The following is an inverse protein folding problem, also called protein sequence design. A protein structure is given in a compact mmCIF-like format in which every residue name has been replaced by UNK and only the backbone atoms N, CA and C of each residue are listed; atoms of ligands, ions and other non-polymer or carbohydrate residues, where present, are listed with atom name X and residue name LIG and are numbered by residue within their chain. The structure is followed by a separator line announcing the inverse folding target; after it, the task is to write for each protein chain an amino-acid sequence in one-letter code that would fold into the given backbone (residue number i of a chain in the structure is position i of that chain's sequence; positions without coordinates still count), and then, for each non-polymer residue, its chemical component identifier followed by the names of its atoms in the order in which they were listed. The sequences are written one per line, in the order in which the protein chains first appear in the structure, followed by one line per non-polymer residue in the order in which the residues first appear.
data_IF_273793786038
#
_entry.id   IF_273793786038
#
_cell.length_a   1.000
_cell.length_b   1.000
_cell.length_c   1.000
_cell.angle_alpha   90.00
_cell.angle_beta   90.00
_cell.angle_gamma   90.00
#
_symmetry.space_group_name_H-M   'P 1'
#
loop_
_entity.id
_entity.type
_entity.pdbx_description
1 polymer ?
#
# COMPACT_ATOMS: atom_id res chain seq x y z
N UNK A 1 -13.22 -6.55 -22.79
CA UNK A 1 -13.69 -7.63 -22.07
C UNK A 1 -14.60 -8.89 -22.64
N UNK A 2 -13.69 -9.77 -22.93
CA UNK A 2 -14.44 -11.34 -22.93
C UNK A 2 -15.86 -11.34 -21.98
N UNK A 3 -16.89 -11.39 -22.55
CA UNK A 3 -18.13 -11.81 -21.31
C UNK A 3 -17.61 -13.16 -20.76
N UNK A 4 -18.18 -13.55 -19.35
CA UNK A 4 -18.18 -14.41 -18.60
C UNK A 4 -19.00 -15.85 -19.41
N UNK A 5 -18.73 -16.68 -19.47
CA UNK A 5 -19.56 -18.04 -19.76
C UNK A 5 -19.74 -17.85 -21.52
N UNK A 6 -19.44 -16.79 -22.15
CA UNK A 6 -19.55 -16.92 -23.72
C UNK A 6 -18.12 -16.54 -24.43
N UNK A 7 -17.67 -17.98 -24.94
CA UNK A 7 -16.25 -17.48 -25.49
C UNK A 7 -16.59 -17.05 -26.91
N UNK A 8 -15.47 -15.94 -27.59
CA UNK A 8 -15.40 -15.13 -28.46
C UNK A 8 -16.29 -14.02 -28.49
N UNK A 9 -17.27 -13.67 -27.59
CA UNK A 9 -18.00 -12.75 -27.61
C UNK A 9 -17.00 -11.70 -26.57
N UNK A 10 -16.87 -10.27 -27.25
CA UNK A 10 -16.62 -8.97 -26.40
C UNK A 10 -17.29 -7.98 -26.62
N UNK A 11 -16.72 -7.12 -25.59
CA UNK A 11 -17.78 -5.98 -24.74
C UNK A 11 -16.68 -4.78 -25.51
N UNK A 12 -16.62 -4.15 -26.06
CA UNK A 12 -15.33 -2.79 -25.70
C UNK A 12 -16.62 -1.82 -25.14
N UNK A 13 -16.00 -1.53 -24.08
CA UNK A 13 -16.28 -0.54 -22.91
C UNK A 13 -16.75 0.44 -23.41
N UNK A 14 -15.70 1.53 -24.53
CA UNK A 14 -15.75 2.46 -25.32
C UNK A 14 -17.21 3.19 -25.89
N UNK A 15 -17.36 2.33 -26.77
CA UNK A 15 -18.48 1.95 -27.35
C UNK A 15 -20.17 1.03 -26.92
N UNK A 16 -20.16 1.20 -25.23
CA UNK A 16 -21.22 1.09 -24.78
C UNK A 16 -21.81 2.77 -24.72
N UNK A 17 -23.29 2.32 -24.68
CA UNK A 17 -24.59 3.74 -24.22
C UNK A 17 -23.97 4.51 -22.92
N UNK A 18 -24.18 5.76 -23.76
CA UNK A 18 -23.94 6.96 -22.43
C UNK A 18 -25.44 6.95 -21.55
N UNK A 19 -26.57 6.37 -21.90
CA UNK A 19 -27.87 5.90 -21.08
C UNK A 19 -27.51 5.08 -20.31
N UNK A 20 -27.81 5.48 -19.08
CA UNK A 20 -27.89 4.48 -17.32
C UNK A 20 -28.81 4.23 -18.10
N UNK A 21 -29.08 2.63 -17.79
CA UNK A 21 -30.41 1.57 -17.81
C UNK A 21 -30.74 1.37 -16.18
N UNK A 22 -31.83 1.31 -16.59
CA UNK A 22 -33.00 1.51 -15.05
C UNK A 22 -32.71 0.21 -14.46
N UNK A 23 -32.86 0.56 -13.03
CA UNK A 23 -32.27 -0.61 -12.10
C UNK A 23 -32.77 -0.33 -10.39
N UNK A 24 -33.34 -1.42 -10.17
CA UNK A 24 -33.86 -0.62 -8.78
C UNK A 24 -32.87 -0.94 -7.46
N UNK A 25 -32.32 0.71 -6.91
CA UNK A 25 -31.33 0.32 -6.09
C UNK A 25 -32.09 1.37 -4.60
N UNK A 26 -31.76 0.28 -3.29
CA UNK A 26 -32.06 0.88 -2.31
C UNK A 26 -30.93 1.75 -1.97
N UNK A 27 -31.96 3.29 -1.56
CA UNK A 27 -31.39 4.08 -1.12
C UNK A 27 -31.22 4.16 0.01
N UNK A 28 -31.66 3.11 1.29
CA UNK A 28 -31.28 3.42 2.86
C UNK A 28 -30.10 2.33 2.83
N UNK A 29 -29.38 3.04 3.89
CA UNK A 29 -28.20 2.40 4.44
C UNK A 29 -27.28 2.40 3.76
N UNK A 30 -26.65 2.89 2.77
CA UNK A 30 -25.48 2.70 2.28
C UNK A 30 -24.58 3.05 2.55
N UNK A 31 -23.18 2.56 2.23
CA UNK A 31 -21.84 2.89 2.39
C UNK A 31 -21.62 3.87 1.12
N UNK A 32 -20.84 4.61 1.04
CA UNK A 32 -20.86 5.66 0.21
C UNK A 32 -19.45 6.74 0.13
N UNK A 33 -18.47 6.35 -1.12
CA UNK A 33 -17.39 6.82 -1.03
C UNK A 33 -17.59 7.51 -2.20
N UNK A 34 -16.60 8.74 -2.57
CA UNK A 34 -16.32 9.55 -3.96
C UNK A 34 -14.83 10.10 -3.92
N UNK A 35 -14.60 9.81 -4.88
CA UNK A 35 -13.33 10.50 -5.71
C UNK A 35 -13.42 11.59 -6.18
N UNK A 36 -12.59 12.66 -5.69
CA UNK A 36 -12.50 14.03 -6.11
C UNK A 36 -11.26 14.51 -6.94
N UNK A 37 -11.06 14.54 -8.31
CA UNK A 37 -10.44 15.09 -9.16
C UNK A 37 -10.07 16.51 -9.65
N UNK A 38 -10.14 17.19 -8.33
CA UNK A 38 -10.27 18.95 -8.71
C UNK A 38 -9.53 19.55 -9.47
N UNK A 39 -8.19 18.88 -9.90
CA UNK A 39 -7.43 19.69 -10.75
C UNK A 39 -7.86 19.13 -12.21
N UNK A 40 -7.63 17.66 -12.71
CA UNK A 40 -7.82 16.61 -13.94
C UNK A 40 -8.22 15.72 -13.34
N UNK A 41 -9.60 15.32 -14.62
CA UNK A 41 -10.07 13.55 -14.44
C UNK A 41 -9.64 13.36 -15.91
N UNK A 42 -9.15 12.70 -15.80
CA UNK A 42 -8.56 11.77 -16.90
C UNK A 42 -9.67 11.10 -17.43
N UNK A 43 -10.03 11.31 -18.39
CA UNK A 43 -10.78 10.09 -19.64
C UNK A 43 -10.66 8.88 -19.67
N UNK A 44 -11.36 7.89 -18.90
CA UNK A 44 -11.83 6.63 -19.02
C UNK A 44 -11.02 5.85 -17.82
N UNK A 45 -11.33 6.26 -17.06
CA UNK A 45 -10.94 5.61 -15.62
C UNK A 45 -11.97 4.79 -15.52
N UNK A 46 -13.43 5.17 -15.46
CA UNK A 46 -14.49 4.24 -15.25
C UNK A 46 -14.32 3.03 -16.33
N UNK A 47 -14.35 3.30 -17.49
CA UNK A 47 -13.78 2.52 -18.51
C UNK A 47 -12.85 1.36 -18.23
N UNK A 48 -11.61 1.78 -17.57
CA UNK A 48 -10.58 0.20 -17.26
C UNK A 48 -11.57 -0.20 -16.35
N UNK A 49 -11.69 0.41 -15.46
CA UNK A 49 -12.52 -0.22 -14.11
C UNK A 49 -13.40 -1.08 -14.25
N UNK A 50 -14.05 -0.65 -15.65
CA UNK A 50 -15.12 -1.95 -16.28
C UNK A 50 -14.69 -3.43 -16.83
N UNK A 51 -13.52 -2.69 -17.69
CA UNK A 51 -12.71 -3.98 -18.45
C UNK A 51 -11.45 -4.90 -16.91
N UNK A 52 -11.16 -3.90 -16.06
CA UNK A 52 -10.95 -4.97 -15.04
C UNK A 52 -11.71 -5.86 -13.98
N UNK A 53 -12.80 -4.94 -13.58
CA UNK A 53 -13.99 -5.73 -12.77
C UNK A 53 -14.75 -6.22 -13.72
N UNK A 54 -14.58 -6.61 -15.14
CA UNK A 54 -15.82 -7.28 -15.90
C UNK A 54 -16.82 -8.48 -15.28
N UNK A 55 -15.86 -9.23 -14.70
CA UNK A 55 -16.47 -10.37 -13.60
C UNK A 55 -17.73 -10.13 -12.89
N UNK A 56 -17.40 -9.05 -12.25
CA UNK A 56 -18.53 -8.84 -11.28
C UNK A 56 -19.60 -8.12 -12.06
N UNK A 57 -19.91 -7.95 -13.04
CA UNK A 57 -20.92 -6.48 -13.42
C UNK A 57 -21.93 -7.62 -13.49
N UNK A 58 -22.77 -6.92 -12.82
CA UNK A 58 -24.36 -7.04 -12.16
C UNK A 58 -24.75 -7.91 -13.52
N UNK A 59 -25.19 -8.85 -13.48
CA UNK A 59 -25.89 -9.78 -14.56
C UNK A 59 -25.86 -9.41 -16.09
N UNK A 60 -24.48 -9.14 -15.61
CA UNK A 60 -23.44 -8.72 -17.18
C UNK A 60 -24.14 -7.82 -18.50
N UNK A 61 -25.22 -7.11 -17.42
CA UNK A 61 -26.14 -6.23 -18.10
C UNK A 61 -26.23 -4.92 -17.62
N UNK A 62 -25.47 -4.41 -16.51
CA UNK A 62 -25.64 -2.91 -15.91
C UNK A 62 -24.38 -2.61 -15.86
N UNK A 63 -23.90 -2.08 -17.04
CA UNK A 63 -22.96 -1.55 -17.46
C UNK A 63 -23.26 -0.69 -18.79
N UNK A 64 -22.79 1.01 -18.45
CA UNK A 64 -22.96 2.22 -19.34
C UNK A 64 -21.07 2.59 -19.53
N UNK A 65 -21.29 3.69 -20.46
CA UNK A 65 -20.12 4.53 -20.40
C UNK A 65 -19.95 5.06 -19.41
N UNK A 66 -20.83 5.87 -18.78
CA UNK A 66 -20.28 6.50 -17.65
C UNK A 66 -20.10 5.58 -16.10
N UNK A 67 -20.41 4.26 -16.06
CA UNK A 67 -20.82 3.41 -14.46
C UNK A 67 -20.97 2.04 -14.62
N UNK A 68 -21.53 1.49 -13.86
CA UNK A 68 -21.18 0.45 -13.75
C UNK A 68 -22.33 -0.55 -12.25
N UNK A 69 -22.71 -1.23 -12.51
CA UNK A 69 -23.51 -2.24 -10.99
C UNK A 69 -22.65 -3.29 -10.83
N UNK A 70 -21.53 -3.48 -9.81
CA UNK A 70 -20.76 -4.87 -9.55
C UNK A 70 -21.49 -5.64 -8.24
N UNK A 71 -21.82 -6.55 -8.58
CA UNK A 71 -21.94 -7.43 -7.44
C UNK A 71 -21.30 -8.66 -6.80
N UNK A 72 -21.18 -9.47 -5.89
CA UNK A 72 -20.46 -9.89 -4.92
C UNK A 72 -21.40 -10.34 -3.75
N UNK A 73 -21.52 -11.28 -3.39
CA UNK A 73 -21.75 -12.10 -2.00
C UNK A 73 -23.13 -11.64 -2.01
N UNK A 74 -24.13 -10.94 -2.79
CA UNK A 74 -25.53 -10.19 -2.50
C UNK A 74 -25.14 -8.97 -1.91
N UNK A 75 -23.74 -8.59 -2.04
CA UNK A 75 -23.56 -7.07 -2.09
C UNK A 75 -23.40 -6.19 -3.20
N UNK A 76 -23.59 -5.08 -3.59
CA UNK A 76 -24.01 -4.20 -4.70
C UNK A 76 -23.23 -3.30 -4.72
N UNK A 77 -22.46 -2.86 -5.67
CA UNK A 77 -21.67 -1.49 -6.14
C UNK A 77 -22.44 -0.52 -7.09
N UNK A 78 -23.04 0.28 -7.03
CA UNK A 78 -23.05 1.43 -8.11
C UNK A 78 -21.59 2.27 -8.04
N UNK A 79 -20.81 2.01 -9.31
CA UNK A 79 -19.99 2.80 -9.58
C UNK A 79 -19.86 4.10 -10.83
N UNK A 80 -20.43 5.47 -10.27
CA UNK A 80 -21.02 6.57 -11.54
C UNK A 80 -19.19 7.66 -10.68
N UNK A 81 -19.40 7.75 -12.52
CA UNK A 81 -18.42 9.01 -13.02
C UNK A 81 -19.11 9.97 -13.34
N UNK A 82 -19.28 11.15 -12.76
CA UNK A 82 -19.93 12.42 -12.90
C UNK A 82 -18.40 13.43 -13.37
N UNK A 83 -18.04 13.11 -14.36
CA UNK A 83 -17.14 14.53 -15.60
C UNK A 83 -17.22 15.29 -15.35
N UNK A 84 -18.37 16.24 -15.41
CA UNK A 84 -18.82 17.46 -15.24
C UNK A 84 -18.58 17.95 -13.68
N UNK A 85 -18.50 17.27 -12.80
CA UNK A 85 -18.43 17.29 -11.18
C UNK A 85 -16.77 17.11 -10.81
N UNK A 86 -16.15 16.27 -12.21
CA UNK A 86 -14.66 15.66 -11.87
C UNK A 86 -14.60 14.65 -10.71
N UNK A 87 -15.85 13.82 -10.70
CA UNK A 87 -16.45 12.66 -9.18
C UNK A 87 -16.56 11.82 -9.69
N UNK A 88 -16.02 10.26 -8.86
CA UNK A 88 -16.00 9.20 -9.17
C UNK A 88 -17.11 8.86 -7.93
N UNK A 89 -18.51 8.49 -7.67
CA UNK A 89 -19.21 8.13 -6.49
C UNK A 89 -19.45 6.70 -6.48
N UNK A 90 -19.15 6.11 -5.37
CA UNK A 90 -19.14 4.72 -5.27
C UNK A 90 -20.41 4.56 -4.26
N UNK A 91 -21.55 3.84 -4.20
CA UNK A 91 -22.72 3.33 -3.61
C UNK A 91 -22.50 2.02 -3.16
N UNK A 92 -22.11 1.20 -2.40
CA UNK A 92 -22.64 0.37 -1.75
C UNK A 92 -23.40 -0.39 -0.64
N UNK A 93 -24.37 -1.15 -1.33
CA UNK A 93 -25.41 -1.70 -0.50
C UNK A 93 -25.53 -3.40 -0.31
N UNK A 94 -25.69 -3.77 1.00
CA UNK A 94 -25.87 -5.29 1.38
C UNK A 94 -24.94 -5.66 2.64
N UNK A 95 -24.44 -6.74 2.60
CA UNK A 95 -23.90 -7.14 4.07
C UNK A 95 -22.79 -6.58 4.05
N UNK A 96 -22.39 -6.95 3.23
CA UNK A 96 -20.40 -6.43 2.83
C UNK A 96 -20.13 -5.46 2.54
N UNK A 97 -20.65 -4.56 2.82
CA UNK A 97 -20.41 -2.99 2.38
C UNK A 97 -18.60 -2.75 2.27
N UNK A 98 -18.20 -3.17 3.68
CA UNK A 98 -16.84 -2.83 3.58
C UNK A 98 -16.02 -3.48 2.61
N UNK A 99 -16.26 -4.96 2.58
CA UNK A 99 -15.22 -5.79 1.82
C UNK A 99 -15.65 -5.97 0.26
N UNK A 100 -16.83 -5.32 -0.27
CA UNK A 100 -17.19 -4.61 -1.29
C UNK A 100 -16.40 -3.79 -2.52
N UNK A 101 -16.52 -2.84 -1.34
CA UNK A 101 -15.66 -1.38 -1.23
C UNK A 101 -14.57 -1.28 -1.92
N UNK A 102 -13.44 -2.16 -0.48
CA UNK A 102 -12.48 -2.31 -0.60
C UNK A 102 -12.03 -3.04 -1.80
N UNK A 103 -12.31 -4.10 -2.66
CA UNK A 103 -11.92 -4.38 -3.61
C UNK A 103 -12.33 -3.33 -5.02
N UNK A 104 -13.15 -2.50 -4.48
CA UNK A 104 -13.82 -1.63 -5.83
C UNK A 104 -12.53 -0.30 -5.68
N UNK A 105 -12.45 -0.32 -4.74
CA UNK A 105 -11.49 1.16 -4.19
C UNK A 105 -9.99 0.63 -4.62
N UNK A 106 -9.39 -0.48 -4.05
CA UNK A 106 -8.26 -1.21 -4.64
C UNK A 106 -7.83 -0.56 -6.08
N UNK A 107 -8.54 -1.74 -6.77
CA UNK A 107 -8.84 -1.44 -8.31
C UNK A 107 -8.20 0.35 -8.86
N UNK A 108 -9.62 0.68 -8.43
CA UNK A 108 -9.77 2.23 -8.66
C UNK A 108 -8.31 2.88 -8.42
N UNK A 109 -7.42 2.65 -7.17
CA UNK A 109 -6.51 3.42 -6.80
C UNK A 109 -5.12 2.69 -7.48
N UNK A 110 -5.56 1.36 -8.01
CA UNK A 110 -4.29 0.85 -8.94
C UNK A 110 -4.67 2.09 -10.10
N UNK A 111 -5.74 1.81 -11.00
CA UNK A 111 -6.04 2.75 -11.84
C UNK A 111 -5.19 4.26 -11.93
N UNK A 112 -6.37 4.55 -10.84
CA UNK A 112 -4.95 6.07 -10.73
C UNK A 112 -3.52 6.52 -10.21
N UNK A 113 -2.81 5.19 -9.78
CA UNK A 113 -1.76 5.30 -9.78
C UNK A 113 -0.78 5.23 -11.07
N UNK A 114 -1.34 4.67 -12.26
CA UNK A 114 -0.96 4.02 -13.32
C UNK A 114 -0.78 5.50 -14.25
N UNK A 115 -1.58 6.76 -13.77
CA UNK A 115 -1.66 8.28 -14.54
C UNK A 115 -0.33 8.83 -13.91
N UNK A 116 0.88 9.79 -14.72
CA UNK A 116 1.98 10.17 -13.73
C UNK A 116 1.15 11.86 -13.29
N UNK A 117 0.96 12.04 -12.42
CA UNK A 117 0.84 13.19 -11.38
C UNK A 117 -0.53 13.68 -11.65
N UNK A 118 -1.32 12.81 -11.77
CA UNK A 118 -2.97 12.50 -11.26
C UNK A 118 -2.83 12.88 -9.56
N UNK A 119 -3.45 14.15 -9.52
CA UNK A 119 -4.25 14.51 -7.99
C UNK A 119 -5.83 14.47 -7.91
N UNK A 120 -6.19 13.23 -6.54
CA UNK A 120 -7.23 13.55 -6.43
C UNK A 120 -7.07 12.96 -4.92
N UNK A 121 -8.57 13.12 -4.18
CA UNK A 121 -8.67 12.94 -2.84
C UNK A 121 -9.85 12.20 -2.93
N UNK A 122 -9.81 11.07 -1.91
CA UNK A 122 -10.95 9.99 -1.76
C UNK A 122 -11.86 11.02 -0.11
N UNK A 123 -12.89 11.55 -0.73
CA UNK A 123 -13.87 11.56 0.36
C UNK A 123 -14.57 10.99 1.10
N UNK A 124 -14.32 10.53 2.67
CA UNK A 124 -14.86 10.01 3.26
C UNK A 124 -16.23 10.51 3.66
N UNK A 125 -17.39 10.36 3.89
CA UNK A 125 -18.47 10.07 4.69
C UNK A 125 -18.48 10.56 5.57
N UNK A 126 -19.29 11.52 6.40
CA UNK A 126 -19.77 11.59 7.61
C UNK A 126 -20.58 10.43 8.34
N UNK A 127 -20.17 9.85 9.68
CA UNK A 127 -21.65 8.94 9.83
C UNK A 127 -22.14 9.73 10.72
N UNK A 128 -22.31 11.26 11.21
CA UNK A 128 -23.19 11.31 11.94
C UNK A 128 -24.81 10.92 11.87
N UNK A 129 -25.65 11.48 12.88
CA UNK A 129 -26.86 10.95 12.59
C UNK A 129 -28.02 11.49 11.35
N UNK A 130 -27.68 12.82 11.13
CA UNK A 130 -28.16 13.64 10.33
C UNK A 130 -27.21 12.72 8.34
N UNK A 131 -25.86 12.45 8.43
CA UNK A 131 -25.42 12.01 7.30
C UNK A 131 -25.39 10.95 6.97
N UNK A 132 -25.32 9.34 7.96
CA UNK A 132 -25.61 8.03 7.95
C UNK A 132 -26.68 7.71 6.48
N UNK A 133 -27.49 8.13 6.59
CA UNK A 133 -28.79 7.76 5.70
C UNK A 133 -29.37 8.60 5.07
N UNK A 134 -28.41 9.97 4.76
CA UNK A 134 -28.27 10.50 3.49
C UNK A 134 -27.65 9.65 2.34
N UNK A 135 -28.05 10.38 0.96
CA UNK A 135 -27.51 10.01 -0.22
C UNK A 135 -26.51 11.04 -0.57
N UNK A 136 -26.35 12.13 0.22
CA UNK A 136 -25.63 13.34 0.01
C UNK A 136 -24.89 13.61 1.20
N UNK A 137 -24.26 12.56 1.69
CA UNK A 137 -23.76 12.85 3.13
C UNK A 137 -22.84 14.80 2.91
N UNK A 138 -22.58 15.18 4.19
CA UNK A 138 -21.16 15.44 4.54
C UNK A 138 -20.29 15.11 4.25
N UNK A 139 -18.73 14.87 3.55
CA UNK A 139 -17.75 13.99 3.34
C UNK A 139 -16.66 14.94 3.82
N UNK A 140 -15.33 14.62 4.17
CA UNK A 140 -14.06 15.10 4.59
C UNK A 140 -12.74 14.71 3.63
N UNK A 141 -11.96 15.25 3.34
CA UNK A 141 -10.79 14.91 2.49
C UNK A 141 -10.24 13.68 3.50
N UNK A 142 -9.96 12.43 2.99
CA UNK A 142 -9.14 11.48 3.58
C UNK A 142 -7.87 12.24 4.34
N UNK A 143 -7.05 12.97 3.46
CA UNK A 143 -5.85 13.79 4.32
C UNK A 143 -5.93 14.36 5.42
N UNK A 144 -7.07 15.03 5.20
CA UNK A 144 -7.24 15.84 6.03
C UNK A 144 -7.82 15.18 7.53
N UNK A 145 -8.66 14.03 7.31
CA UNK A 145 -8.83 13.05 8.36
C UNK A 145 -7.80 12.60 9.13
N UNK A 146 -6.59 11.95 8.45
CA UNK A 146 -5.16 11.55 8.35
C UNK A 146 -3.93 12.58 9.57
N UNK A 147 -4.77 13.78 9.32
CA UNK A 147 -3.92 15.26 9.54
C UNK A 147 -4.42 15.57 11.03
N UNK A 148 -5.73 15.05 11.26
CA UNK A 148 -6.20 15.12 12.42
C UNK A 148 -5.50 14.10 13.69
N UNK A 149 -5.17 12.70 12.91
CA UNK A 149 -5.01 12.16 13.72
C UNK A 149 -3.38 12.14 14.07
N UNK A 150 -2.78 12.85 13.44
CA UNK A 150 -1.44 13.11 13.37
C UNK A 150 -1.29 13.97 14.48
N UNK A 151 -1.97 15.15 14.02
CA UNK A 151 -2.59 16.25 15.36
C UNK A 151 -2.55 15.69 16.99
N UNK A 152 -3.10 14.19 16.98
CA UNK A 152 -3.59 13.80 18.23
C UNK A 152 -5.61 14.37 18.36
N UNK A 153 -5.81 14.92 17.18
CA UNK A 153 -7.22 15.21 17.33
C UNK A 153 -8.00 14.25 16.62
N UNK A 154 -9.18 13.73 17.82
CA UNK A 154 -9.55 12.36 17.12
C UNK A 154 -10.90 13.19 17.23
N UNK A 155 -11.52 14.63 17.21
CA UNK A 155 -12.72 14.87 16.86
C UNK A 155 -12.79 15.81 15.66
N UNK A 156 -13.49 15.71 14.95
CA UNK A 156 -13.79 16.49 13.73
C UNK A 156 -15.30 16.83 13.89
N UNK A 157 -15.48 18.15 13.58
CA UNK A 157 -16.83 18.74 13.57
C UNK A 157 -17.55 18.54 12.07
N UNK A 158 -18.87 18.15 12.18
CA UNK A 158 -20.02 17.49 11.01
C UNK A 158 -20.21 19.53 10.66
N UNK A 159 -20.24 19.71 9.13
CA UNK A 159 -20.79 21.07 8.98
C UNK A 159 -21.85 21.09 8.16
N UNK A 160 -22.64 19.91 8.61
CA UNK A 160 -24.11 19.87 8.25
C UNK A 160 -25.01 20.19 8.88
N UNK A 161 -24.24 19.41 10.33
CA UNK A 161 -25.32 18.55 11.60
C UNK A 161 -24.63 19.59 13.09
N UNK A 162 -23.54 19.66 12.54
CA UNK A 162 -22.79 20.77 13.78
C UNK A 162 -22.23 19.49 15.04
N UNK A 163 -22.46 18.19 14.40
CA UNK A 163 -22.10 17.60 15.67
C UNK A 163 -20.59 17.03 15.62
N UNK A 164 -19.77 16.80 16.88
CA UNK A 164 -18.98 16.07 16.80
C UNK A 164 -18.58 14.97 16.55
N UNK A 165 -17.74 14.31 15.73
CA UNK A 165 -17.75 13.13 15.25
C UNK A 165 -16.06 12.35 15.66
N UNK A 166 -16.11 11.31 15.79
CA UNK A 166 -14.97 10.59 16.10
C UNK A 166 -14.40 10.50 14.74
N UNK A 167 -12.96 10.49 14.56
CA UNK A 167 -12.26 11.00 13.42
C UNK A 167 -11.83 9.27 13.12
N UNK A 168 -11.79 8.38 13.89
CA UNK A 168 -10.98 7.24 13.75
C UNK A 168 -12.44 6.09 13.26
N UNK A 169 -13.59 6.46 14.12
CA UNK A 169 -15.12 6.31 13.51
C UNK A 169 -15.03 6.32 12.34
N UNK A 170 -15.01 7.39 11.36
CA UNK A 170 -15.32 8.02 9.82
C UNK A 170 -14.39 7.46 8.90
N UNK A 171 -13.37 6.92 9.12
CA UNK A 171 -12.16 6.00 8.74
C UNK A 171 -12.67 4.69 8.76
N UNK A 172 -12.61 4.01 9.54
CA UNK A 172 -13.17 2.36 10.59
C UNK A 172 -14.17 1.93 9.43
N UNK A 173 -15.02 2.95 9.56
CA UNK A 173 -16.34 2.65 8.72
C UNK A 173 -16.70 2.19 7.65
N UNK A 174 -15.38 2.73 6.94
CA UNK A 174 -15.27 3.03 4.85
C UNK A 174 -14.02 1.99 4.83
N UNK A 175 -13.19 2.15 5.58
CA UNK A 175 -11.34 1.65 5.39
C UNK A 175 -11.52 0.69 6.54
N UNK A 176 -11.07 -0.66 6.41
CA UNK A 176 -10.64 -1.47 7.45
C UNK A 176 -9.11 -1.23 8.13
N UNK A 177 -8.85 -0.34 8.75
CA UNK A 177 -7.59 0.61 9.25
C UNK A 177 -6.96 -0.86 9.87
N UNK A 178 -7.29 -1.74 10.47
CA UNK A 178 -6.42 -2.71 10.46
C UNK A 178 -5.36 -3.26 9.56
N UNK A 179 -6.33 -3.45 8.00
CA UNK A 179 -5.57 -4.17 6.85
C UNK A 179 -4.85 -2.79 6.44
N UNK A 180 -5.02 -1.99 6.85
CA UNK A 180 -4.37 -0.14 5.85
C UNK A 180 -3.02 -0.60 7.39
N UNK A 181 -2.85 -1.26 8.49
CA UNK A 181 -2.01 -1.12 9.45
C UNK A 181 -0.79 -2.99 9.37
N UNK A 182 -1.94 -3.65 8.85
CA UNK A 182 -1.22 -4.78 8.61
C UNK A 182 -0.36 -5.26 7.05
N UNK A 183 -1.10 -4.49 6.33
CA UNK A 183 -0.23 -3.92 5.25
C UNK A 183 1.21 -3.43 5.35
N UNK A 184 1.21 -2.68 6.59
CA UNK A 184 2.73 -1.79 7.01
C UNK A 184 3.75 -2.51 7.09
N UNK A 185 4.36 -3.43 6.16
CA UNK A 185 5.38 -3.39 6.03
C UNK A 185 6.11 -2.96 3.91
N UNK A 186 5.10 -2.96 3.41
CA UNK A 186 5.11 -2.17 1.84
C UNK A 186 4.62 -1.49 1.10
N UNK A 187 2.66 -1.07 1.09
CA UNK A 187 1.68 -0.92 0.41
C UNK A 187 1.37 0.97 0.87
N UNK A 188 2.01 1.32 2.08
CA UNK A 188 1.86 2.69 2.31
C UNK A 188 2.64 3.95 1.41
N UNK A 189 3.66 3.70 1.14
CA UNK A 189 4.45 4.63 0.24
C UNK A 189 4.28 3.47 -1.38
N UNK A 190 3.39 2.91 -1.94
CA UNK A 190 3.54 2.85 -3.64
C UNK A 190 1.88 3.00 -3.63
N UNK A 191 0.90 3.29 -2.70
CA UNK A 191 -0.36 3.07 -3.68
C UNK A 191 -0.91 4.43 -2.79
N UNK A 192 -0.07 5.82 -2.92
CA UNK A 192 -0.82 7.09 -1.93
C UNK A 192 -0.02 8.03 -2.59
N UNK A 193 -0.25 8.56 -3.80
CA UNK A 193 -0.14 9.66 -4.33
C UNK A 193 -0.59 10.85 -4.12
N UNK A 194 -0.52 10.84 -2.89
CA UNK A 194 -0.86 11.88 -2.13
C UNK A 194 0.55 12.87 -2.38
N UNK A 195 0.87 13.60 -3.37
CA UNK A 195 2.01 14.65 -3.55
C UNK A 195 1.68 15.78 -2.95
N UNK A 196 1.76 15.79 -1.46
CA UNK A 196 1.82 17.76 -0.91
C UNK A 196 1.89 17.12 0.72
N UNK A 197 3.36 17.30 0.77
CA UNK A 197 4.40 17.54 1.73
C UNK A 197 3.75 16.93 3.25
N UNK A 198 2.42 16.25 3.35
CA UNK A 198 2.29 15.97 4.52
C UNK A 198 2.64 14.17 5.17
N UNK A 199 2.84 13.37 4.16
CA UNK A 199 2.72 12.05 4.59
C UNK A 199 4.45 11.56 5.11
N UNK A 200 5.55 12.44 4.56
CA UNK A 200 6.91 12.04 5.20
C UNK A 200 6.73 12.41 6.87
N UNK A 201 6.68 11.20 7.16
CA UNK A 201 6.83 11.17 8.83
C UNK A 201 5.43 10.00 9.69
N UNK A 202 5.74 9.99 11.27
CA UNK A 202 5.41 9.15 11.71
C UNK A 202 3.90 8.75 11.62
N UNK A 203 3.30 9.40 11.15
CA UNK A 203 1.45 9.12 11.07
C UNK A 203 1.61 7.57 11.26
N UNK A 204 1.81 6.45 10.24
CA UNK A 204 1.40 5.62 10.14
C UNK A 204 2.25 4.51 11.42
N UNK A 205 3.22 5.11 12.37
CA UNK A 205 3.22 4.64 13.53
C UNK A 205 2.30 5.45 14.83
N UNK A 206 1.90 6.53 14.73
CA UNK A 206 1.22 6.85 15.71
C UNK A 206 0.01 6.92 15.85
N UNK A 207 -0.92 6.30 14.75
CA UNK A 207 -2.02 5.88 14.24
C UNK A 207 -1.62 4.31 15.26
N UNK A 208 -0.91 3.36 14.75
CA UNK A 208 -0.47 2.33 15.33
C UNK A 208 -0.49 1.89 16.84
N UNK A 209 0.05 3.16 17.08
CA UNK A 209 0.13 3.34 18.85
C UNK A 209 -1.11 3.43 19.45
N UNK A 210 -1.64 4.21 19.17
CA UNK A 210 -3.36 4.71 19.31
C UNK A 210 -4.19 3.09 19.40
N UNK A 211 -4.13 2.57 18.22
CA UNK A 211 -5.14 1.42 18.21
C UNK A 211 -4.58 0.15 19.62
N UNK A 212 -3.00 -0.12 19.57
CA UNK A 212 -2.61 -0.62 20.58
C UNK A 212 -2.84 0.29 22.41
N UNK A 213 -3.43 1.66 22.45
CA UNK A 213 -3.62 1.54 23.76
C UNK A 213 -5.18 1.40 23.94
N UNK A 214 -6.02 1.66 22.86
CA UNK A 214 -7.56 1.13 23.06
C UNK A 214 -7.49 0.03 23.31
N UNK A 215 -6.98 -1.30 23.57
CA UNK A 215 -6.96 -2.38 24.07
C UNK A 215 -6.39 -2.71 25.45
N UNK A 216 -6.23 -1.96 26.27
CA UNK A 216 -5.87 -1.75 28.00
C UNK A 216 -7.10 -1.05 28.12
N UNK A 217 -7.98 -0.30 27.97
CA UNK A 217 -9.03 0.34 28.61
C UNK A 217 -10.55 0.24 27.56
N UNK A 218 -10.87 -0.76 27.43
CA UNK A 218 -12.22 -1.20 27.24
C UNK A 218 -12.90 -2.49 27.63
N UNK A 219 -13.28 -2.96 28.98
CA UNK A 219 -14.28 -4.28 29.76
C UNK A 219 -15.55 -3.63 29.07
N UNK A 220 -16.06 -4.03 28.31
CA UNK A 220 -17.58 -4.52 27.71
C UNK A 220 -18.13 -6.01 28.08
N UNK A 221 -18.70 -5.98 28.51
CA UNK A 221 -19.35 -7.58 29.04
C UNK A 221 -20.17 -8.42 27.73
N UNK A 222 -19.92 -9.05 27.19
CA UNK A 222 -20.80 -10.04 26.48
C UNK A 222 -20.70 -11.50 26.89
N UNK A 223 -22.04 -12.19 27.01
CA UNK A 223 -22.19 -13.51 27.80
C UNK A 223 -21.44 -14.18 27.76
N UNK A 224 -20.56 -15.28 28.64
CA UNK A 224 -20.18 -16.73 28.42
C UNK A 224 -20.78 -17.58 27.89
N UNK A 225 -20.58 -18.31 26.68
CA UNK A 225 -20.92 -19.87 26.79
C UNK A 225 -18.95 -20.14 26.15
N UNK A 226 -18.93 -21.57 26.81
CA UNK A 226 -17.67 -22.00 27.19
C UNK A 226 -17.79 -23.15 25.86
N UNK A 227 -16.22 -22.96 26.06
CA UNK A 227 -15.70 -24.39 24.70
C UNK A 227 -13.72 -23.92 25.62
N UNK A 228 -13.59 -24.92 26.11
CA UNK A 228 -12.55 -25.14 26.43
C UNK A 228 -11.00 -25.26 25.12
N UNK A 229 -10.84 -24.10 25.24
CA UNK A 229 -9.24 -24.39 25.00
C UNK A 229 -8.27 -23.97 25.55
N UNK A 230 -6.91 -24.82 25.98
CA UNK A 230 -6.15 -24.44 26.90
C UNK A 230 -4.92 -23.71 26.33
N UNK A 231 -5.09 -22.54 27.72
CA UNK A 231 -3.92 -21.70 27.63
C UNK A 231 -2.98 -22.00 27.64
N UNK A 232 -1.70 -21.79 26.28
CA UNK A 232 -0.45 -21.93 26.12
C UNK A 232 0.42 -20.96 26.98
N UNK A 233 0.79 -20.79 27.87
CA UNK A 233 2.09 -19.82 27.93
C UNK A 233 2.95 -19.84 27.61
N UNK A 234 3.45 -18.82 26.87
CA UNK A 234 4.97 -19.31 25.93
C UNK A 234 5.98 -18.07 26.35
N UNK A 235 6.57 -18.66 27.54
CA UNK A 235 8.29 -18.17 27.72
C UNK A 235 9.09 -17.72 26.65
N UNK A 236 9.96 -16.24 26.48
CA UNK A 236 10.95 -16.05 25.97
C UNK A 236 11.75 -17.83 25.67
N UNK A 237 12.73 -17.55 25.06
CA UNK A 237 13.44 -18.19 24.35
C UNK A 237 13.44 -19.05 23.31
N UNK A 238 12.86 -19.46 22.08
CA UNK A 238 13.80 -20.25 20.88
C UNK A 238 14.03 -19.54 19.90
N UNK A 239 14.94 -19.19 19.64
CA UNK A 239 15.21 -19.03 18.39
C UNK A 239 15.99 -20.22 17.56
N UNK A 240 15.48 -20.86 16.84
CA UNK A 240 15.49 -21.96 15.85
C UNK A 240 14.57 -21.87 14.44
N UNK A 241 15.51 -21.46 13.59
CA UNK A 241 15.13 -21.52 11.99
C UNK A 241 14.12 -22.50 11.92
N UNK A 242 13.36 -22.01 10.45
CA UNK A 242 13.33 -22.17 9.23
C UNK A 242 11.67 -21.98 8.37
N UNK A 243 12.37 -20.84 7.66
CA UNK A 243 11.39 -20.34 6.62
C UNK A 243 11.04 -18.66 6.62
N UNK A 244 12.49 -18.10 5.82
CA UNK A 244 12.47 -17.29 5.04
C UNK A 244 11.33 -15.72 4.98
N UNK A 245 11.56 -14.83 5.02
CA UNK A 245 10.71 -13.91 5.18
C UNK A 245 11.48 -12.43 5.63
N UNK A 246 12.44 -12.39 4.41
CA UNK A 246 13.36 -11.37 4.41
C UNK A 246 11.97 -9.88 3.56
N UNK A 247 11.76 -9.17 4.29
CA UNK A 247 11.38 -7.80 4.45
C UNK A 247 11.83 -6.85 3.17
N UNK A 248 11.32 -6.41 1.98
CA UNK A 248 11.16 -5.88 0.62
C UNK A 248 11.35 -4.43 1.21
N UNK A 249 12.08 -3.23 1.13
CA UNK A 249 12.24 -2.03 1.11
C UNK A 249 11.98 -1.10 -0.48
N UNK A 250 10.95 -1.26 -1.13
CA UNK A 250 11.01 -0.50 -2.29
C UNK A 250 11.76 -0.91 -3.74
N UNK A 251 11.69 -0.04 -4.93
CA UNK A 251 11.97 -0.72 -6.01
C UNK A 251 13.54 -1.13 -6.16
N UNK A 252 13.93 -0.47 -5.68
CA UNK A 252 15.74 -1.43 -5.66
C UNK A 252 16.22 -2.18 -4.63
N UNK A 253 15.66 -2.15 -3.13
CA UNK A 253 15.43 -3.48 -2.25
C UNK A 253 15.03 -4.23 -2.63
N UNK A 254 14.40 -4.50 -3.80
CA UNK A 254 13.42 -5.90 -3.75
C UNK A 254 13.94 -6.58 -5.17
N UNK A 255 15.07 -5.47 -5.71
CA UNK A 255 16.20 -6.33 -6.83
C UNK A 255 17.34 -6.52 -5.67
N UNK A 256 17.81 -5.74 -4.74
CA UNK A 256 18.66 -6.53 -3.86
C UNK A 256 18.42 -7.51 -3.10
N UNK A 257 17.52 -7.38 -2.70
CA UNK A 257 16.66 -8.83 -2.00
C UNK A 257 16.71 -10.24 -2.23
N UNK A 258 15.74 -9.70 -4.12
CA UNK A 258 16.12 -10.53 -5.14
C UNK A 258 17.35 -11.38 -5.63
N UNK A 259 18.22 -10.81 -5.72
CA UNK A 259 19.75 -10.78 -6.04
C UNK A 259 20.07 -11.48 -4.98
N UNK A 260 20.42 -11.50 -3.52
CA UNK A 260 20.52 -11.92 -2.21
C UNK A 260 19.89 -13.57 -2.01
N UNK A 261 18.60 -13.16 -2.35
CA UNK A 261 17.64 -14.80 -2.01
C UNK A 261 18.24 -15.30 -3.30
N UNK A 262 18.73 -15.58 -3.86
CA UNK A 262 18.70 -16.05 -5.20
C UNK A 262 20.04 -16.85 -4.99
N UNK A 263 20.73 -15.96 -3.96
CA UNK A 263 22.10 -16.36 -4.11
C UNK A 263 22.28 -18.04 -3.73
N UNK A 264 22.65 -19.01 -3.79
CA UNK A 264 23.03 -20.56 -3.06
C UNK A 264 23.35 -19.80 -1.81
N UNK A 265 23.04 -21.02 -0.90
CA UNK A 265 23.48 -21.13 0.21
C UNK A 265 24.65 -21.84 0.77
N UNK A 266 25.80 -20.65 1.28
CA UNK A 266 26.88 -20.75 1.11
C UNK A 266 27.28 -20.95 2.81
N UNK A 267 26.68 -21.42 3.25
CA UNK A 267 26.80 -22.36 4.55
C UNK A 267 28.21 -22.60 4.77
N UNK A 268 28.55 -23.60 3.80
CA UNK A 268 29.66 -23.82 3.50
C UNK A 268 31.28 -23.23 3.02
N UNK A 269 31.09 -22.06 3.11
CA UNK A 269 32.11 -21.26 2.35
C UNK A 269 32.03 -19.56 3.39
N UNK A 270 32.81 -19.91 4.27
CA UNK A 270 32.64 -18.43 5.69
C UNK A 270 32.93 -17.27 5.05
N UNK A 271 33.63 -16.91 3.97
CA UNK A 271 33.59 -15.70 3.84
C UNK A 271 33.01 -15.27 2.91
N UNK A 272 32.14 -16.12 1.77
CA UNK A 272 30.83 -15.50 1.13
C UNK A 272 29.43 -15.13 1.76
N UNK A 273 29.93 -16.62 2.97
CA UNK A 273 28.58 -15.80 3.76
C UNK A 273 28.67 -14.58 4.28
N UNK A 274 30.41 -14.47 5.05
CA UNK A 274 30.39 -13.45 5.81
C UNK A 274 30.37 -12.33 4.82
N UNK A 275 30.25 -12.35 3.35
CA UNK A 275 30.62 -10.90 2.37
C UNK A 275 28.89 -10.99 2.48
N UNK A 276 27.42 -11.91 1.79
CA UNK A 276 26.14 -11.67 2.20
C UNK A 276 25.70 -10.87 3.10
N UNK A 277 26.43 -11.21 4.65
CA UNK A 277 25.81 -10.64 5.89
C UNK A 277 26.42 -8.99 5.59
N UNK A 278 27.90 -8.93 4.91
CA UNK A 278 27.73 -7.28 4.99
C UNK A 278 27.47 -6.48 4.44
N UNK A 279 26.90 -7.31 3.35
CA UNK A 279 26.07 -6.78 1.80
C UNK A 279 25.19 -6.20 2.41
N UNK A 280 24.15 -7.03 3.45
CA UNK A 280 22.48 -6.61 3.69
C UNK A 280 23.04 -5.64 4.76
N UNK A 281 24.12 -5.90 5.94
CA UNK A 281 24.39 -4.55 6.89
C UNK A 281 24.51 -3.75 6.18
N UNK A 282 25.59 -3.44 5.20
CA UNK A 282 25.75 -2.21 4.25
C UNK A 282 24.13 -1.69 3.57
N UNK A 283 23.37 -2.02 2.75
CA UNK A 283 22.68 -1.95 2.39
C UNK A 283 21.28 -1.30 3.35
N UNK A 284 21.38 -1.87 4.59
CA UNK A 284 20.83 -1.03 5.71
C UNK A 284 20.99 -0.15 6.53
N UNK A 285 22.77 0.46 6.28
CA UNK A 285 22.77 1.35 7.08
C UNK A 285 22.77 2.18 5.81
N UNK A 286 22.87 2.10 4.76
CA UNK A 286 22.78 3.19 3.27
C UNK A 286 21.26 3.62 3.38
N UNK A 287 20.35 3.24 3.44
CA UNK A 287 18.67 3.54 4.30
C UNK A 287 18.79 4.79 5.30
N UNK A 288 19.36 3.70 6.14
CA UNK A 288 19.70 4.92 7.51
C UNK A 288 20.33 6.27 7.56
N UNK A 289 21.01 6.65 6.75
CA UNK A 289 22.01 7.47 6.89
C UNK A 289 21.83 8.80 6.13
N UNK A 290 22.01 10.05 6.05
CA UNK A 290 21.40 10.69 5.94
C UNK A 290 21.96 11.43 4.84
N UNK A 291 22.01 10.97 3.49
CA UNK A 291 22.38 10.65 2.22
C UNK A 291 20.86 11.48 1.23
N UNK A 292 21.76 12.45 0.51
CA UNK A 292 20.61 12.58 -0.33
C UNK A 292 20.39 11.47 -1.65
N UNK A 293 18.85 12.00 -1.98
CA UNK A 293 18.42 11.17 -2.78
C UNK A 293 19.13 10.44 -4.08
N UNK A 294 19.99 10.90 -4.90
CA UNK A 294 20.60 10.44 -6.01
C UNK A 294 22.24 9.72 -5.46
N UNK A 295 22.48 10.41 -4.26
CA UNK A 295 23.69 9.28 -4.06
C UNK A 295 23.40 8.07 -2.87
N UNK A 296 22.11 8.13 -2.15
CA UNK A 296 21.67 6.64 -2.21
C UNK A 296 21.33 5.86 -2.86
N UNK A 297 20.70 6.36 -4.03
CA UNK A 297 20.13 5.61 -5.84
C UNK A 297 21.46 5.29 -5.65
N UNK A 298 22.57 5.59 -6.42
CA UNK A 298 24.15 5.39 -6.68
C UNK A 298 24.28 4.20 -5.20
N UNK A 299 24.59 4.54 -4.25
CA UNK A 299 25.26 3.48 -3.29
C UNK A 299 24.77 2.05 -3.28
N UNK A 300 23.12 2.17 -3.18
CA UNK A 300 22.24 1.19 -3.50
C UNK A 300 22.76 0.03 -4.83
N UNK A 301 22.61 1.15 -5.65
CA UNK A 301 22.91 -0.03 -7.24
C UNK A 301 24.23 -0.45 -7.05
N UNK A 302 25.47 0.01 -6.52
CA UNK A 302 26.98 -0.56 -6.59
C UNK A 302 26.56 -1.92 -5.38
N UNK A 303 25.59 -1.99 -4.16
CA UNK A 303 25.47 -2.95 -3.47
C UNK A 303 25.17 -4.34 -4.46
N UNK A 304 24.14 -3.73 -5.33
CA UNK A 304 23.13 -4.69 -5.89
C UNK A 304 23.98 -5.53 -7.53
N UNK A 305 25.13 -4.71 -7.57
CA UNK A 305 26.21 -4.94 -8.59
C UNK A 305 27.54 -5.74 -8.06
N UNK A 306 27.27 -6.06 -6.80
CA UNK A 306 28.65 -6.72 -5.89
C UNK A 306 27.72 -8.02 -5.86
N UNK A 307 26.25 -7.81 -5.02
CA UNK A 307 25.24 -9.00 -4.70
C UNK A 307 25.58 -10.07 -5.86
N UNK A 308 25.02 -9.35 -7.08
CA UNK A 308 24.81 -10.07 -8.20
C UNK A 308 26.36 -10.86 -9.48
N UNK A 309 27.35 -10.42 -8.42
CA UNK A 309 28.87 -10.59 -8.90
C UNK A 309 28.80 -11.81 -8.23
N UNK A 310 28.37 -12.14 -7.15
CA UNK A 310 28.50 -13.53 -6.27
C UNK A 310 28.14 -14.65 -7.23
N UNK A 311 27.02 -14.51 -8.21
CA UNK A 311 26.49 -15.70 -8.98
C UNK A 311 27.46 -15.97 -9.91
N UNK A 312 28.44 -15.37 -10.45
CA UNK A 312 29.26 -15.90 -11.71
C UNK A 312 31.02 -14.90 -11.09
N UNK A 313 31.29 -15.21 -9.93
CA UNK A 313 32.58 -14.75 -9.17
C UNK A 313 34.11 -15.71 -10.19
N UNK A 314 33.58 -16.84 -11.07
CA UNK A 314 34.92 -16.89 -11.89
C UNK A 314 35.20 -16.13 -13.01
N UNK A 315 34.27 -15.13 -13.62
CA UNK A 315 34.33 -14.18 -14.62
C UNK A 315 35.15 -13.42 -13.85
N UNK A 316 36.63 -13.30 -14.86
CA UNK A 316 37.69 -12.19 -14.60
C UNK A 316 37.29 -10.46 -14.85
N UNK A 317 35.70 -10.53 -15.45
CA UNK A 317 35.60 -9.20 -15.67
C UNK A 317 34.41 -8.52 -14.88
N UNK A 318 33.97 -9.87 -14.15
CA UNK A 318 33.09 -9.43 -13.12
C UNK A 318 33.74 -8.90 -11.26
N UNK A 319 35.46 -9.53 -11.83
CA UNK A 319 36.33 -8.60 -10.92
C UNK A 319 36.36 -7.62 -11.09
N UNK A 320 36.27 -6.91 -12.06
CA UNK A 320 36.45 -5.49 -12.58
C UNK A 320 35.30 -4.62 -12.15
N UNK A 321 33.89 -5.34 -12.17
CA UNK A 321 32.95 -4.44 -12.16
C UNK A 321 32.72 -4.36 -10.35
N UNK A 322 33.33 -5.45 -9.93
CA UNK A 322 33.00 -4.97 -8.55
C UNK A 322 34.31 -4.86 -7.78
N UNK A 323 35.32 -4.19 -8.34
CA UNK A 323 36.37 -3.56 -8.11
C UNK A 323 35.95 -1.51 -8.17
N UNK A 324 34.84 -1.53 -9.59
CA UNK A 324 34.31 -0.09 -10.17
C UNK A 324 33.03 0.16 -8.86
N UNK A 325 31.99 -0.87 -8.76
CA UNK A 325 31.13 -0.54 -7.52
C UNK A 325 32.13 0.12 -6.12
N UNK A 326 32.97 -1.20 -5.76
CA UNK A 326 33.52 -0.52 -4.53
C UNK A 326 34.44 0.82 -4.63
N UNK A 327 34.55 0.83 -5.33
CA UNK A 327 35.57 2.90 -5.49
C UNK A 327 34.25 3.61 -5.34
N UNK A 328 33.04 3.42 -5.88
CA UNK A 328 32.06 4.60 -6.25
C UNK A 328 31.86 4.73 -4.76
N UNK A 329 31.33 3.51 -4.07
CA UNK A 329 30.85 2.84 -2.25
C UNK A 329 31.56 4.14 -1.57
N UNK A 330 33.00 3.77 -1.89
CA UNK A 330 34.24 4.71 -0.87
C UNK A 330 33.95 5.83 -1.22
N UNK A 331 33.68 6.35 -2.49
CA UNK A 331 33.44 7.50 -2.60
C UNK A 331 32.39 8.54 -2.16
N UNK A 332 30.97 7.48 -1.83
CA UNK A 332 29.67 8.02 -1.48
C UNK A 332 29.89 7.99 0.03
N UNK A 333 30.52 7.21 0.63
CA UNK A 333 30.84 7.28 1.94
C UNK A 333 31.90 7.98 2.47
N UNK A 334 33.15 8.82 1.69
CA UNK A 334 33.98 9.85 1.85
C UNK A 334 33.04 10.92 2.33
N UNK A 335 31.98 10.96 1.74
CA UNK A 335 31.16 12.58 2.12
C UNK A 335 30.12 12.26 3.38
N UNK A 336 30.50 10.98 4.17
CA UNK A 336 30.03 10.50 5.57
C UNK A 336 30.39 10.73 6.55
N UNK A 337 30.31 11.32 7.88
CA UNK A 337 30.80 11.09 8.80
C UNK A 337 32.06 9.77 8.78
N UNK A 338 33.25 10.49 9.83
CA UNK A 338 33.93 8.86 9.82
C UNK A 338 33.99 7.70 10.72
N UNK A 339 32.21 7.94 11.77
CA UNK A 339 32.21 7.47 12.78
C UNK A 339 30.77 6.60 12.27
N UNK A 340 30.01 7.11 10.42
CA UNK A 340 28.79 6.22 10.17
C UNK A 340 29.10 5.22 9.95
N UNK A 341 27.83 4.36 9.96
CA UNK A 341 27.97 3.28 10.00
C UNK A 341 28.10 2.44 8.31
N UNK A 342 28.14 2.81 7.51
CA UNK A 342 28.61 3.03 6.17
C UNK A 342 29.83 3.16 5.91
N UNK A 343 30.37 4.04 6.33
CA UNK A 343 32.10 4.17 6.42
C UNK A 343 32.53 2.84 7.42
N UNK A 344 32.23 2.44 8.22
CA UNK A 344 32.83 1.26 8.93
C UNK A 344 32.57 -0.01 8.43
N UNK A 345 31.58 -0.41 7.67
CA UNK A 345 31.46 -1.21 6.80
C UNK A 345 32.07 -1.26 5.30
N UNK A 346 32.17 -0.08 4.82
CA UNK A 346 32.74 0.07 3.82
C UNK A 346 34.36 0.00 3.83
N UNK A 347 35.30 -0.22 4.91
CA UNK A 347 36.68 -0.39 5.28
C UNK A 347 36.66 -1.67 5.34
N UNK A 348 35.74 -3.05 5.48
CA UNK A 348 35.55 -4.12 5.99
C UNK A 348 35.68 -4.95 4.67
N UNK A 349 34.89 -4.60 3.33
CA UNK A 349 34.22 -5.16 2.43
C UNK A 349 35.83 -5.52 1.27
N UNK A 350 36.80 -4.64 1.33
CA UNK A 350 37.97 -5.03 0.26
C UNK A 350 38.23 -6.42 0.63
N UNK A 351 38.87 -6.71 2.33
CA UNK A 351 39.45 -7.66 2.67
C UNK A 351 38.28 -9.07 2.25
N UNK A 352 37.02 -9.18 2.35
CA UNK A 352 36.78 -9.96 1.91
C UNK A 352 36.13 -9.93 0.26
N UNK A 353 36.07 -9.35 -0.22
CA UNK A 353 36.01 -9.26 -1.90
C UNK A 353 37.29 -9.96 -2.34
N UNK A 354 38.64 -9.74 -2.15
CA UNK A 354 39.75 -10.23 -2.39
C UNK A 354 39.90 -11.60 -1.95
N UNK A 355 39.14 -11.92 -1.06
CA UNK A 355 39.31 -13.23 -0.88
C UNK A 355 38.42 -14.33 -1.88
N UNK A 356 37.45 -13.89 -2.32
CA UNK A 356 36.67 -14.51 -3.11
C UNK A 356 36.60 -14.23 -4.71
N UNK A 357 37.31 -13.25 -5.18
CA UNK A 357 37.76 -12.44 -6.14
C UNK A 357 38.95 -12.64 -6.18
#
# INVERSE_FOLDING_TARGET
YEIPDYKDRFIAPQLLSYKQPDYNWDPSHNLILRYDYRDFMPKGIITRLIVVMHRYIDQQKYVWKSGVILTKDNTKAEVIEYYGKREIKIRVAGRDKRGLLTIVTHELDKINASYKRLKYSKLIPCNCPTCKDSQSPHSYPFEILLKFIADKQYTIQCQESYHMVNVLSLIDDIIDFKQLISNNQQELNKSVHFKGDILKGDIPKIVFNLFQKDKIYGDYKSMNTNDQSRKFHLSENAVKNSGDGSIIFGDNTGTFTNAINQLPSFDAEPDKKQLKELLSQLHNAVIEEDLDDDDKEEALEQIEAIASALNNYEDSGVKKVVKKAMKILMGTAAALSPTANMVTICKELPALISNIF
#
